data_IF_062086111421
#
_entry.id   IF_062086111421
#
_cell.length_a   1.000
_cell.length_b   1.000
_cell.length_c   1.000
_cell.angle_alpha   90.00
_cell.angle_beta   90.00
_cell.angle_gamma   90.00
#
_symmetry.space_group_name_H-M   'P 1'
#
loop_
_entity.id
_entity.type
_entity.pdbx_description
1 polymer ?
#
# COMPACT_ATOMS: atom_id res chain seq x y z
N UNK A 1 1.68 -4.91 -16.69
CA UNK A 1 1.56 -4.06 -15.27
C UNK A 1 0.42 -4.44 -14.42
N UNK A 2 -0.60 -4.15 -15.13
CA UNK A 2 -2.10 -3.49 -14.60
C UNK A 2 -2.69 -5.15 -14.55
N UNK A 3 -2.34 -5.96 -14.54
CA UNK A 3 -2.88 -7.27 -14.54
C UNK A 3 -2.41 -7.78 -13.24
N UNK A 4 -1.23 -7.62 -12.66
CA UNK A 4 -0.51 -8.33 -11.65
C UNK A 4 -1.81 -7.67 -10.17
N UNK A 5 -1.48 -6.10 -10.64
CA UNK A 5 -2.50 -5.59 -9.78
C UNK A 5 -3.95 -6.15 -9.47
N UNK A 6 -4.79 -5.80 -10.17
CA UNK A 6 -6.10 -7.13 -10.73
C UNK A 6 -6.42 -8.04 -9.88
N UNK A 7 -5.34 -8.97 -10.23
CA UNK A 7 -4.97 -10.21 -9.94
C UNK A 7 -5.15 -10.29 -8.11
N UNK A 8 -4.51 -9.69 -7.73
CA UNK A 8 -3.89 -9.43 -6.13
C UNK A 8 -5.35 -8.62 -6.02
N UNK A 9 -5.86 -7.78 -6.19
CA UNK A 9 -7.40 -7.29 -5.94
C UNK A 9 -8.69 -8.21 -5.95
N UNK A 10 -8.94 -9.05 -6.72
CA UNK A 10 -9.40 -9.94 -7.32
C UNK A 10 -9.44 -11.18 -6.14
N UNK A 11 -8.02 -11.56 -5.48
CA UNK A 11 -7.55 -12.84 -4.77
C UNK A 11 -7.90 -11.97 -3.48
N UNK A 12 -8.30 -11.42 -2.58
CA UNK A 12 -7.97 -10.38 -1.58
C UNK A 12 -9.48 -11.28 -1.19
N UNK A 13 -9.53 -11.38 0.55
CA UNK A 13 -9.93 -11.71 1.28
C UNK A 13 -11.45 -10.69 1.23
N UNK A 14 -12.93 -11.29 1.09
CA UNK A 14 -13.85 -10.35 1.16
C UNK A 14 -14.59 -8.97 1.57
N UNK A 15 -13.53 -9.58 2.48
CA UNK A 15 -13.79 -8.40 3.85
C UNK A 15 -12.55 -7.30 3.78
N UNK A 16 -11.96 -7.68 3.07
CA UNK A 16 -10.48 -6.70 2.14
C UNK A 16 -11.23 -5.28 2.19
N UNK A 17 -10.87 -4.00 2.64
CA UNK A 17 -11.06 -2.81 1.63
C UNK A 17 -10.09 -2.32 1.20
N UNK A 18 -10.09 -1.67 0.07
CA UNK A 18 -8.59 -1.26 -0.66
C UNK A 18 -8.90 0.44 -0.66
N UNK A 19 -8.05 1.20 -0.04
CA UNK A 19 -7.86 2.54 -0.09
C UNK A 19 -7.05 3.01 -0.71
N UNK A 20 -6.98 3.53 -2.05
CA UNK A 20 -6.20 3.85 -3.24
C UNK A 20 -6.05 5.84 -3.35
N UNK A 21 -5.03 6.22 -4.03
CA UNK A 21 -4.86 7.63 -4.10
C UNK A 21 -4.10 7.93 -5.56
N UNK A 22 -4.15 8.46 -6.20
CA UNK A 22 -3.70 9.22 -7.22
C UNK A 22 -3.99 8.35 -8.71
N UNK A 23 -2.83 8.13 -9.23
CA UNK A 23 -2.95 7.54 -10.54
C UNK A 23 -3.12 5.41 -10.22
N UNK A 24 -3.01 5.12 -9.41
CA UNK A 24 -2.91 3.91 -8.29
C UNK A 24 -4.80 3.63 -8.45
N UNK A 25 -5.40 4.16 -8.72
CA UNK A 25 -6.96 4.10 -8.57
C UNK A 25 -7.43 3.30 -9.55
N UNK A 26 -6.71 4.06 -11.23
CA UNK A 26 -7.53 3.27 -12.44
C UNK A 26 -6.74 1.53 -12.62
N UNK A 27 -6.27 1.19 -12.05
CA UNK A 27 -5.74 -0.48 -11.36
C UNK A 27 -7.23 -1.08 -11.08
N UNK A 28 -7.82 -0.56 -10.37
CA UNK A 28 -8.67 -0.90 -9.23
C UNK A 28 -10.55 -0.80 -10.12
N UNK A 29 -10.41 0.71 -10.56
CA UNK A 29 -11.60 1.27 -10.56
C UNK A 29 -12.84 0.55 -12.04
N UNK A 30 -12.22 -0.85 -12.47
CA UNK A 30 -13.23 -1.36 -13.42
C UNK A 30 -13.43 -2.43 -13.14
N UNK A 31 -12.91 -2.91 -11.67
CA UNK A 31 -13.59 -4.45 -10.97
C UNK A 31 -14.40 -3.77 -9.90
N UNK A 32 -15.22 -5.27 -10.01
CA UNK A 32 -16.43 -5.33 -9.65
C UNK A 32 -16.14 -6.24 -8.27
N UNK A 33 -15.78 -5.62 -7.16
CA UNK A 33 -15.24 -6.10 -5.56
C UNK A 33 -16.50 -6.42 -5.04
N UNK A 34 -17.20 -5.45 -5.44
CA UNK A 34 -18.76 -5.31 -4.29
C UNK A 34 -18.83 -3.99 -3.20
N UNK A 35 -19.19 -4.37 -2.11
CA UNK A 35 -19.76 -3.90 -1.18
C UNK A 35 -19.31 -4.04 0.30
N UNK A 36 -19.08 -3.65 1.41
CA UNK A 36 -19.23 -4.30 2.45
C UNK A 36 -20.73 -3.22 3.46
N UNK A 37 -21.75 -4.02 3.79
CA UNK A 37 -22.42 -3.24 4.79
C UNK A 37 -22.55 -1.84 3.75
N UNK A 38 -23.32 -1.92 2.38
CA UNK A 38 -23.26 -0.69 1.69
C UNK A 38 -22.18 0.59 1.70
N UNK A 39 -21.08 -0.31 1.65
CA UNK A 39 -19.80 0.78 1.22
C UNK A 39 -18.89 -0.14 0.50
N UNK A 40 -18.68 0.73 -0.70
CA UNK A 40 -17.54 -0.17 -1.39
C UNK A 40 -16.20 -0.30 -0.81
N UNK A 41 -15.70 -1.12 -1.65
CA UNK A 41 -14.77 -1.86 -1.10
C UNK A 41 -13.54 -1.47 -1.49
N UNK A 42 -13.27 -0.74 -2.77
CA UNK A 42 -12.65 0.24 -3.54
C UNK A 42 -13.24 1.80 -2.70
N UNK A 43 -12.05 2.37 -2.16
CA UNK A 43 -12.42 3.94 -1.64
C UNK A 43 -11.06 4.48 -2.08
N UNK A 44 -11.62 5.87 -3.14
CA UNK A 44 -10.58 6.29 -3.65
C UNK A 44 -10.45 7.89 -2.79
N UNK A 45 -9.13 8.61 -2.40
CA UNK A 45 -9.09 9.22 -1.22
C UNK A 45 -8.47 10.52 -2.54
N UNK A 46 -8.15 10.54 -3.85
CA UNK A 46 -8.15 11.62 -4.36
C UNK A 46 -6.79 11.28 -5.09
N UNK A 47 -6.25 12.82 -5.20
CA UNK A 47 -5.15 12.64 -6.32
C UNK A 47 -3.77 12.62 -5.60
N UNK A 48 -2.64 12.54 -6.48
CA UNK A 48 -1.28 12.24 -5.45
C UNK A 48 -1.21 13.21 -4.28
N UNK A 49 -1.37 14.09 -4.15
CA UNK A 49 -1.47 15.20 -3.24
C UNK A 49 -2.12 14.47 -2.25
N UNK A 50 -3.07 13.81 -2.17
CA UNK A 50 -4.09 13.09 -1.08
C UNK A 50 -3.52 12.05 -0.62
N UNK A 51 -2.44 11.67 -0.65
CA UNK A 51 -1.47 10.47 -0.35
C UNK A 51 -1.24 10.70 1.37
N UNK A 52 -1.11 11.55 1.44
CA UNK A 52 -1.06 11.65 2.80
C UNK A 52 -1.99 11.89 3.55
N UNK A 53 -3.19 11.96 3.20
CA UNK A 53 -4.52 11.69 4.06
C UNK A 53 -4.83 10.43 4.04
N UNK A 54 -4.01 9.25 2.81
CA UNK A 54 -4.14 7.70 3.93
C UNK A 54 -3.38 7.57 4.88
N UNK A 55 -2.09 8.07 5.41
CA UNK A 55 -1.31 8.05 6.43
C UNK A 55 -2.19 8.54 7.78
N UNK A 56 -2.79 9.65 7.30
CA UNK A 56 -3.81 10.40 8.43
C UNK A 56 -4.91 9.30 8.99
N UNK A 57 -5.01 8.41 7.99
CA UNK A 57 -6.45 7.48 8.22
C UNK A 57 -5.80 6.70 9.14
N UNK A 58 -4.87 5.99 8.62
CA UNK A 58 -3.86 4.53 9.41
C UNK A 58 -3.36 5.01 10.91
N UNK A 59 -3.69 6.20 11.11
CA UNK A 59 -3.12 6.83 12.25
C UNK A 59 -4.24 7.15 12.85
N UNK A 60 -5.58 7.67 12.44
CA UNK A 60 -6.52 7.32 13.25
C UNK A 60 -7.74 6.29 13.07
N UNK A 61 -7.39 5.36 12.35
CA UNK A 61 -7.74 3.88 12.31
C UNK A 61 -7.07 3.51 13.92
N UNK A 62 -5.46 3.39 13.96
CA UNK A 62 -4.64 3.46 15.42
C UNK A 62 -5.44 3.75 16.61
N UNK A 63 -5.65 4.81 16.70
CA UNK A 63 -6.02 5.44 17.38
C UNK A 63 -7.50 4.79 17.96
N UNK A 64 -8.80 5.06 16.76
CA UNK A 64 -9.97 4.11 17.16
C UNK A 64 -9.81 2.54 17.37
N UNK A 65 -9.00 1.61 17.25
CA UNK A 65 -8.54 0.78 17.68
C UNK A 65 -8.17 0.37 19.02
N UNK A 66 -7.46 1.42 19.54
CA UNK A 66 -7.07 1.53 20.82
C UNK A 66 -5.41 1.00 21.01
N UNK A 67 -4.70 0.85 19.52
CA UNK A 67 -2.95 -0.16 19.16
C UNK A 67 -2.31 0.86 19.56
N UNK A 68 -1.46 0.68 20.03
CA UNK A 68 -0.10 1.65 20.56
C UNK A 68 0.97 1.87 19.64
N UNK A 69 0.80 0.80 18.44
CA UNK A 69 1.83 0.89 17.05
C UNK A 69 0.80 0.60 15.86
N UNK A 70 1.23 1.45 14.94
CA UNK A 70 0.56 1.30 13.78
C UNK A 70 0.84 0.29 12.71
N UNK A 71 1.73 -0.58 13.33
CA UNK A 71 2.00 -1.86 12.84
C UNK A 71 1.26 -2.88 12.98
N UNK A 72 0.35 -2.67 14.24
CA UNK A 72 -0.58 -3.59 14.53
C UNK A 72 -1.70 -3.54 13.68
N UNK A 73 -2.13 -2.53 13.43
CA UNK A 73 -3.10 -2.70 12.08
C UNK A 73 -2.78 -3.64 10.97
N UNK A 74 -3.86 -4.37 10.46
CA UNK A 74 -4.10 -5.16 9.52
C UNK A 74 -3.87 -4.44 7.82
N UNK A 75 -3.34 -4.01 7.76
CA UNK A 75 -2.67 -2.96 6.82
C UNK A 75 -1.83 -3.48 6.32
N UNK A 76 -1.97 -3.45 4.33
CA UNK A 76 -0.54 -3.28 4.14
C UNK A 76 -0.35 -2.11 3.02
N UNK A 77 0.56 -2.03 2.76
CA UNK A 77 1.41 -0.76 1.90
C UNK A 77 1.36 -0.90 0.49
N UNK A 78 1.27 -0.89 -0.55
CA UNK A 78 1.58 -0.65 -1.84
C UNK A 78 1.85 0.44 -2.82
N UNK A 79 3.15 0.90 -2.73
CA UNK A 79 3.48 1.73 -3.49
C UNK A 79 3.90 1.44 -4.57
N UNK A 80 2.76 1.65 -5.96
CA UNK A 80 3.18 1.34 -7.14
C UNK A 80 3.78 2.40 -8.27
N UNK A 81 3.77 3.68 -7.87
CA UNK A 81 4.26 4.94 -9.37
C UNK A 81 5.47 5.45 -8.23
N UNK A 82 6.19 5.38 -9.46
CA UNK A 82 7.31 6.54 -8.87
C UNK A 82 7.95 7.69 -9.29
N UNK A 83 7.34 8.81 -8.87
CA UNK A 83 7.08 10.25 -9.00
C UNK A 83 8.04 10.72 -7.67
N UNK A 84 8.81 12.15 -8.15
CA UNK A 84 9.14 12.32 -6.81
C UNK A 84 8.43 12.35 -5.44
N UNK A 85 7.19 12.69 -5.56
CA UNK A 85 5.51 12.47 -4.93
C UNK A 85 6.03 11.08 -3.64
N UNK A 86 6.07 10.23 -4.67
CA UNK A 86 6.06 8.74 -3.98
C UNK A 86 7.05 8.87 -3.20
N UNK A 87 8.02 9.06 -3.77
CA UNK A 87 9.09 9.04 -3.01
C UNK A 87 9.01 9.58 -1.19
N UNK A 88 8.47 11.02 -1.40
CA UNK A 88 8.24 11.95 -0.13
C UNK A 88 7.31 11.19 0.66
N UNK A 89 6.45 10.82 0.09
CA UNK A 89 5.25 9.64 0.63
C UNK A 89 5.63 8.61 1.14
N UNK A 90 6.64 7.39 0.54
CA UNK A 90 7.67 6.68 0.86
C UNK A 90 8.46 7.37 2.73
N UNK A 91 8.93 8.08 2.57
CA UNK A 91 10.36 9.00 3.24
C UNK A 91 8.92 9.19 4.81
N UNK A 92 8.06 9.96 4.50
CA UNK A 92 7.20 10.15 5.63
C UNK A 92 6.79 8.68 6.49
N UNK A 93 5.93 7.43 5.57
CA UNK A 93 5.46 6.47 6.41
C UNK A 93 7.10 5.85 6.93
N UNK A 94 8.02 6.19 6.37
CA UNK A 94 9.43 5.35 7.30
C UNK A 94 9.15 6.31 8.88
N UNK A 95 9.48 7.57 8.53
CA UNK A 95 9.34 8.44 9.60
C UNK A 95 8.13 8.02 10.60
N UNK A 96 7.09 8.02 10.21
CA UNK A 96 6.01 7.61 10.67
C UNK A 96 6.45 6.04 11.46
N UNK A 97 7.05 5.21 11.02
CA UNK A 97 7.51 3.69 11.81
C UNK A 97 6.76 2.96 11.18
N UNK A 98 6.01 3.48 10.06
CA UNK A 98 5.52 2.41 9.35
C UNK A 98 6.59 1.52 8.55
N UNK A 99 5.67 -0.05 8.59
CA UNK A 99 6.73 -1.40 7.86
C UNK A 99 5.75 -1.87 7.13
N UNK A 100 6.50 -3.04 6.82
CA UNK A 100 5.62 -3.87 5.71
C UNK A 100 5.03 -3.07 4.32
N UNK A 101 5.93 -2.42 3.39
CA UNK A 101 5.66 -1.50 2.31
C UNK A 101 6.24 -2.43 1.36
N UNK A 102 5.36 -2.49 0.59
CA UNK A 102 6.21 -3.04 -0.90
C UNK A 102 6.10 -1.95 -2.28
N UNK A 103 7.07 -2.21 -2.34
CA UNK A 103 7.30 -1.13 -3.48
C UNK A 103 6.90 -2.00 -5.21
N UNK A 104 6.76 -1.42 -6.11
CA UNK A 104 5.88 -1.78 -7.46
C UNK A 104 7.06 -2.42 -8.04
N UNK A 105 6.30 -3.14 -8.95
CA UNK A 105 7.49 -4.36 -9.58
C UNK A 105 9.00 -4.44 -9.95
N UNK A 106 9.24 -3.37 -9.92
CA UNK A 106 11.39 -2.99 -9.72
C UNK A 106 11.08 -1.72 -8.85
N UNK A 107 12.52 -2.18 -8.21
CA UNK A 107 12.40 -1.00 -7.55
C UNK A 107 13.28 0.17 -8.14
N UNK A 108 12.79 1.40 -7.45
CA UNK A 108 12.91 2.35 -8.31
C UNK A 108 14.33 2.68 -8.75
N UNK A 109 14.71 2.89 -10.34
CA UNK A 109 16.09 3.01 -10.69
C UNK A 109 17.01 4.34 -10.41
N UNK A 110 16.99 5.34 -9.59
CA UNK A 110 17.30 6.48 -8.74
C UNK A 110 17.91 5.96 -7.58
N UNK A 111 17.22 4.62 -6.91
CA UNK A 111 18.37 3.96 -5.65
C UNK A 111 19.53 3.69 -6.11
N UNK A 112 20.64 3.96 -5.05
CA UNK A 112 21.74 3.27 -5.39
C UNK A 112 21.58 1.82 -4.56
N UNK A 113 22.26 1.22 -4.86
CA UNK A 113 22.38 -0.62 -4.48
C UNK A 113 22.50 -0.16 -2.77
N UNK A 114 23.33 0.62 -2.20
CA UNK A 114 23.39 0.41 -0.82
C UNK A 114 22.38 0.93 -0.01
N UNK A 115 21.43 2.42 -0.63
CA UNK A 115 20.23 2.59 -0.35
C UNK A 115 19.02 1.53 -0.43
N UNK A 116 19.31 0.68 -1.61
CA UNK A 116 18.10 -0.14 -1.59
C UNK A 116 18.42 -1.21 -0.26
N UNK A 117 19.32 -1.69 -0.40
CA UNK A 117 20.21 -2.71 0.71
C UNK A 117 19.29 -2.36 1.90
N UNK A 118 19.81 -0.86 2.89
CA UNK A 118 19.31 0.00 3.74
C UNK A 118 17.58 -0.30 3.62
N UNK A 119 16.96 -0.20 2.83
CA UNK A 119 15.63 0.41 3.20
C UNK A 119 15.09 -1.10 3.54
N UNK A 120 15.84 -2.17 2.90
CA UNK A 120 14.89 -3.72 2.83
C UNK A 120 15.38 -4.17 4.33
N UNK A 121 16.95 -4.15 4.52
CA UNK A 121 17.02 -4.34 5.85
C UNK A 121 16.88 -3.52 7.12
N UNK A 122 17.15 -2.54 7.27
CA UNK A 122 16.09 -1.40 8.39
C UNK A 122 14.98 -1.38 8.28
N UNK A 123 14.13 -1.22 7.29
CA UNK A 123 12.70 -0.83 7.38
C UNK A 123 11.76 -1.98 6.53
N UNK A 124 12.22 -2.86 6.40
CA UNK A 124 11.62 -3.94 5.91
C UNK A 124 10.21 -3.97 4.77
N UNK A 125 11.08 -2.84 3.91
CA UNK A 125 10.78 -2.59 2.21
C UNK A 125 11.09 -4.05 1.58
N UNK A 126 10.06 -4.50 0.57
CA UNK A 126 10.19 -5.67 -0.31
C UNK A 126 9.27 -4.60 -1.51
N UNK A 127 9.80 -5.32 -2.29
CA UNK A 127 9.61 -5.32 -3.83
C UNK A 127 8.20 -6.78 -4.36
N UNK A 128 7.22 -6.09 -5.08
CA UNK A 128 5.92 -7.01 -5.43
C UNK A 128 6.63 -7.94 -6.36
N UNK A 129 6.28 -9.42 -5.75
CA UNK A 129 6.61 -10.65 -6.35
C UNK A 129 5.46 -10.82 -7.03
N UNK A 130 5.23 -12.74 -7.09
CA UNK A 130 3.64 -13.07 -7.57
C UNK A 130 2.78 -12.85 -6.54
N UNK A 131 1.77 -12.47 -7.16
CA UNK A 131 0.43 -12.24 -6.11
C UNK A 131 0.07 -13.24 -5.28
N UNK A 132 0.33 -14.45 -5.31
CA UNK A 132 0.65 -15.72 -4.44
C UNK A 132 1.52 -15.57 -3.14
N UNK A 133 2.80 -15.13 -3.61
CA UNK A 133 3.93 -14.54 -2.54
C UNK A 133 3.20 -14.12 -1.83
N UNK A 134 2.87 -12.43 -2.72
CA UNK A 134 2.68 -11.13 -2.42
C UNK A 134 1.67 -11.83 -0.45
N UNK A 135 0.73 -12.09 -1.38
CA UNK A 135 -0.39 -12.45 -0.43
C UNK A 135 0.09 -13.35 0.94
N UNK A 136 0.42 -14.24 0.76
CA UNK A 136 1.21 -15.30 1.82
C UNK A 136 2.71 -14.45 2.71
N UNK A 137 3.35 -13.24 1.64
CA UNK A 137 3.59 -12.29 2.90
C UNK A 137 3.32 -11.05 3.90
N UNK A 138 1.91 -11.09 3.47
CA UNK A 138 0.66 -10.22 3.47
C UNK A 138 0.24 -10.90 4.52
N UNK A 139 0.04 -12.15 5.14
CA UNK A 139 -0.81 -13.11 5.85
C UNK A 139 -1.90 -13.20 5.52
N UNK A 140 -2.42 -13.29 4.20
CA UNK A 140 -3.61 -13.28 3.35
C UNK A 140 -4.31 -14.08 2.68
#
# INVERSE_FOLDING_TARGET
MGKQYQEFAEKLPKDTVILTAGCAKYKYNKLDLGDIGGIPRVLDAGQCNDSYSLALIALKLKEVFGLDDVNDLPIVYNIAWYEQKAVIVLLALLYLGVKNIHLGPTLPTFLSPNVAKVLVDSFGIAGITTVDEDMRIFGL
#
